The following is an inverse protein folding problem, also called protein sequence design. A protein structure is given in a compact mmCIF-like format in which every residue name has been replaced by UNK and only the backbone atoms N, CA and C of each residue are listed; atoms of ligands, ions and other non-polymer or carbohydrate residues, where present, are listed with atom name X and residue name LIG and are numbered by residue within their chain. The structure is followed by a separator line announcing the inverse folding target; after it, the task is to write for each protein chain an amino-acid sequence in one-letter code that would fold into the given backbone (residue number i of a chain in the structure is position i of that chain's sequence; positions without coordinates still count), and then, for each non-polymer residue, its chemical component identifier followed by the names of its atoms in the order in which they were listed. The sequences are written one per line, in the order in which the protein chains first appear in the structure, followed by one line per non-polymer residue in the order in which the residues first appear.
data_IF_061974625550
#
_entry.id   IF_061974625550
#
_cell.length_a   1.000
_cell.length_b   1.000
_cell.length_c   1.000
_cell.angle_alpha   90.00
_cell.angle_beta   90.00
_cell.angle_gamma   90.00
#
_symmetry.space_group_name_H-M   'P 1'
#
loop_
_entity.id
_entity.type
_entity.pdbx_description
1 polymer ?
#
# COMPACT_ATOMS: atom_id res chain seq x y z
N UNK A 1 -16.41 -13.19 -5.33
CA UNK A 1 -17.07 -11.54 -5.65
C UNK A 1 -17.67 -11.64 -7.25
N UNK A 2 -18.41 -9.93 -7.14
CA UNK A 2 -19.37 -10.11 -8.00
C UNK A 2 -18.47 -9.20 -9.49
N UNK A 3 -17.79 -8.55 -9.10
CA UNK A 3 -16.67 -7.82 -9.52
C UNK A 3 -16.39 -7.56 -11.18
N UNK A 4 -16.32 -6.95 -12.14
CA UNK A 4 -16.30 -7.66 -13.50
C UNK A 4 -15.54 -6.58 -14.43
N UNK A 5 -15.12 -5.34 -13.63
CA UNK A 5 -14.61 -4.53 -14.36
C UNK A 5 -12.82 -4.42 -14.44
N UNK A 6 -12.77 -3.34 -15.02
CA UNK A 6 -11.00 -2.83 -15.37
C UNK A 6 -10.22 -3.47 -13.78
N UNK A 7 -9.37 -3.95 -13.15
CA UNK A 7 -8.65 -3.74 -11.67
C UNK A 7 -7.76 -3.08 -12.13
N UNK A 8 -6.93 -2.50 -13.17
CA UNK A 8 -5.92 -1.58 -13.56
C UNK A 8 -5.70 -1.36 -14.80
N UNK A 9 -4.92 -0.39 -15.40
CA UNK A 9 -4.53 0.34 -16.43
C UNK A 9 -3.08 0.11 -16.72
N UNK A 10 -2.51 -0.28 -17.88
CA UNK A 10 -1.08 -0.28 -18.29
C UNK A 10 -0.96 0.83 -19.41
N UNK A 11 0.23 1.55 -19.19
CA UNK A 11 0.61 1.86 -20.78
C UNK A 11 2.22 1.25 -21.04
N UNK A 12 2.12 0.99 -22.28
CA UNK A 12 3.37 0.86 -22.92
C UNK A 12 4.45 1.98 -23.50
N UNK A 13 5.69 1.78 -23.65
CA UNK A 13 6.64 2.49 -23.63
C UNK A 13 6.39 2.62 -25.65
N UNK A 14 6.59 1.89 -26.46
CA UNK A 14 6.57 1.82 -27.81
C UNK A 14 5.80 3.14 -28.46
N UNK A 15 4.44 3.26 -27.83
CA UNK A 15 3.71 4.50 -28.23
C UNK A 15 2.75 5.08 -27.33
N UNK A 16 3.00 4.88 -25.82
CA UNK A 16 2.02 5.86 -25.32
C UNK A 16 1.10 5.16 -24.88
N UNK A 17 0.28 4.21 -26.38
CA UNK A 17 -1.36 3.81 -25.70
C UNK A 17 -1.61 2.95 -24.15
N UNK A 18 -2.77 2.89 -23.65
CA UNK A 18 -2.83 2.23 -22.35
C UNK A 18 -4.11 0.85 -22.89
N UNK A 19 -3.59 0.56 -21.84
CA UNK A 19 -4.97 -0.88 -21.95
C UNK A 19 -5.54 -1.26 -20.35
N UNK A 20 -6.70 -1.34 -20.41
CA UNK A 20 -7.10 -1.41 -19.06
C UNK A 20 -7.22 -3.26 -19.20
N UNK A 21 -6.62 -3.39 -17.51
CA UNK A 21 -6.25 -5.17 -17.40
C UNK A 21 -7.74 -5.44 -16.71
N UNK A 22 -8.96 -6.43 -16.65
CA UNK A 22 -9.77 -6.88 -16.19
C UNK A 22 -9.62 -7.63 -15.68
N UNK A 23 -10.90 -9.03 -15.26
CA UNK A 23 -10.60 -10.15 -14.36
C UNK A 23 -10.81 -11.44 -15.67
N UNK A 24 -10.49 -12.74 -15.54
CA UNK A 24 -10.89 -13.62 -16.51
C UNK A 24 -12.08 -14.17 -16.32
N UNK A 25 -12.94 -13.63 -15.24
CA UNK A 25 -14.13 -14.11 -15.09
C UNK A 25 -14.60 -13.09 -13.82
N UNK A 26 -15.79 -12.53 -13.84
CA UNK A 26 -16.48 -11.98 -12.84
C UNK A 26 -15.75 -13.06 -10.97
N UNK A 27 -15.81 -11.22 -10.31
CA UNK A 27 -14.88 -12.16 -9.06
C UNK A 27 -13.51 -12.68 -9.30
N UNK A 28 -12.80 -13.15 -10.16
CA UNK A 28 -11.82 -13.56 -10.30
C UNK A 28 -10.52 -13.12 -10.43
N UNK A 29 -9.46 -14.00 -10.99
CA UNK A 29 -8.14 -13.15 -10.68
C UNK A 29 -7.76 -12.09 -12.30
N UNK A 30 -7.02 -11.68 -12.69
CA UNK A 30 -6.50 -10.41 -13.54
C UNK A 30 -6.12 -11.39 -14.66
N UNK A 31 -6.21 -10.71 -15.94
CA UNK A 31 -6.27 -11.25 -17.07
C UNK A 31 -5.07 -11.14 -17.38
N UNK A 32 -3.89 -11.80 -16.63
CA UNK A 32 -2.58 -11.44 -17.44
C UNK A 32 -2.25 -11.77 -18.76
N UNK A 33 -2.95 -12.63 -19.80
CA UNK A 33 -2.67 -12.57 -21.10
C UNK A 33 -2.78 -11.11 -21.44
N UNK A 34 -4.18 -10.97 -21.14
CA UNK A 34 -4.30 -9.47 -22.04
C UNK A 34 -2.94 -8.28 -21.42
N UNK A 35 -2.13 -8.68 -20.53
CA UNK A 35 -1.26 -7.48 -20.42
C UNK A 35 0.03 -8.13 -21.19
N UNK A 36 0.49 -9.29 -21.13
CA UNK A 36 1.65 -9.92 -21.37
C UNK A 36 1.01 -9.66 -23.03
N UNK A 37 0.40 -9.47 -24.14
CA UNK A 37 0.23 -9.41 -25.21
C UNK A 37 0.05 -7.96 -25.57
N UNK A 38 -0.32 -7.37 -25.03
CA UNK A 38 -0.09 -5.80 -25.36
C UNK A 38 1.59 -5.41 -24.80
N UNK A 39 2.16 -5.46 -23.96
CA UNK A 39 2.75 -4.97 -23.17
C UNK A 39 4.18 -6.39 -24.35
N UNK A 40 3.84 -6.59 -25.34
CA UNK A 40 4.75 -7.69 -26.04
C UNK A 40 5.74 -6.69 -26.91
N UNK A 41 7.24 -7.33 -26.76
CA UNK A 41 8.05 -6.40 -27.52
C UNK A 41 8.60 -4.90 -26.87
N UNK A 42 8.18 -4.44 -25.56
CA UNK A 42 7.99 -3.27 -24.87
C UNK A 42 7.64 -3.34 -23.15
N UNK A 43 8.30 -1.98 -22.78
CA UNK A 43 8.12 -2.01 -21.36
C UNK A 43 6.35 -1.32 -21.16
N UNK A 44 6.43 -1.55 -20.15
CA UNK A 44 5.21 -1.27 -19.84
C UNK A 44 4.95 -0.86 -17.99
N UNK A 45 3.97 -0.10 -17.98
CA UNK A 45 4.05 1.05 -16.63
C UNK A 45 2.36 0.56 -16.18
N UNK A 46 2.28 0.47 -14.61
CA UNK A 46 0.73 0.43 -14.14
C UNK A 46 0.49 1.64 -14.31
N UNK A 47 -0.59 2.56 -14.72
CA UNK A 47 -0.87 3.90 -14.58
C UNK A 47 -2.09 4.07 -13.52
N UNK A 48 -2.97 3.28 -13.49
CA UNK A 48 -4.04 3.00 -12.81
C UNK A 48 -4.41 2.30 -12.21
N UNK A 49 -4.36 2.02 -10.72
CA UNK A 49 -5.11 0.95 -9.78
C UNK A 49 -6.31 0.97 -9.73
N UNK A 50 -7.70 0.79 -10.46
CA UNK A 50 -8.57 0.96 -10.32
C UNK A 50 -9.38 0.14 -8.88
N UNK A 51 -10.51 1.49 -8.42
CA UNK A 51 -11.25 1.19 -6.67
C UNK A 51 -12.14 0.09 -7.49
N UNK A 52 -12.12 -0.89 -6.79
CA UNK A 52 -13.62 -1.80 -7.13
C UNK A 52 -14.76 -1.53 -6.27
N UNK A 53 -14.84 -0.66 -5.34
CA UNK A 53 -15.95 -0.42 -4.68
C UNK A 53 -17.18 0.43 -5.35
N UNK A 54 -16.62 1.19 -6.39
CA UNK A 54 -17.52 2.12 -7.22
C UNK A 54 -17.71 3.45 -6.74
N UNK A 55 -16.56 3.77 -5.39
CA UNK A 55 -16.67 4.87 -4.83
C UNK A 55 -15.53 5.53 -6.11
N UNK A 56 -15.15 4.98 -6.58
CA UNK A 56 -14.12 5.82 -7.46
C UNK A 56 -12.55 6.64 -6.39
N UNK A 57 -12.44 5.80 -6.15
CA UNK A 57 -11.41 6.34 -5.21
C UNK A 57 -9.98 5.62 -5.77
N UNK A 58 -9.55 5.43 -7.62
CA UNK A 58 -8.89 5.08 -8.32
C UNK A 58 -7.76 5.74 -7.51
N UNK A 59 -6.33 4.98 -7.34
CA UNK A 59 -5.15 5.45 -7.67
C UNK A 59 -4.40 5.91 -8.57
N UNK A 60 -3.89 6.75 -8.73
CA UNK A 60 -2.83 7.30 -10.00
C UNK A 60 -1.17 7.96 -9.72
N UNK A 61 -0.29 8.44 -10.92
CA UNK A 61 0.51 8.60 -10.12
C UNK A 61 1.02 9.12 -9.16
N UNK A 62 1.48 9.38 -7.89
CA UNK A 62 1.40 10.48 -6.96
C UNK A 62 2.06 12.00 -7.65
N UNK A 63 1.24 12.83 -7.39
CA UNK A 63 2.00 14.21 -7.24
C UNK A 63 2.62 14.78 -6.60
N UNK A 64 3.83 15.29 -7.00
CA UNK A 64 4.76 15.88 -5.80
C UNK A 64 4.59 16.67 -4.90
N UNK A 65 4.75 16.35 -3.64
CA UNK A 65 4.53 16.82 -2.31
C UNK A 65 5.63 17.43 -1.95
N UNK A 66 5.96 17.62 -0.31
CA UNK A 66 6.94 18.22 0.49
C UNK A 66 8.34 17.75 0.02
N UNK A 67 8.58 16.56 -0.30
CA UNK A 67 9.76 16.12 -0.94
C UNK A 67 9.35 15.59 -2.81
N UNK A 68 10.00 16.13 -3.87
CA UNK A 68 9.28 15.66 -4.59
C UNK A 68 9.59 14.49 -5.25
N UNK A 69 9.43 13.72 -5.65
CA UNK A 69 9.40 12.35 -6.79
C UNK A 69 10.47 12.29 -7.80
N UNK A 70 11.35 11.24 -8.56
CA UNK A 70 12.27 11.37 -9.10
C UNK A 70 11.38 11.90 -10.68
N UNK A 71 10.07 11.72 -10.72
CA UNK A 71 9.86 11.40 -11.91
C UNK A 71 9.48 13.28 -12.70
N UNK A 72 8.97 13.79 -13.88
CA UNK A 72 8.77 14.57 -14.40
C UNK A 72 7.76 15.62 -13.21
N UNK A 73 8.23 16.94 -13.24
CA UNK A 73 6.97 17.71 -12.32
C UNK A 73 7.43 17.64 -11.32
N UNK A 74 8.45 16.54 -10.54
CA UNK A 74 8.37 16.39 -9.03
C UNK A 74 7.26 14.88 -9.07
N UNK A 75 6.86 14.50 -9.77
CA UNK A 75 5.80 13.19 -9.62
C UNK A 75 6.57 12.19 -8.98
N UNK A 76 6.18 11.14 -8.30
CA UNK A 76 6.43 9.73 -8.83
C UNK A 76 6.69 8.72 -9.37
N UNK A 77 7.81 8.21 -9.71
CA UNK A 77 7.78 7.15 -10.90
C UNK A 77 6.27 6.16 -10.81
N UNK A 78 5.68 5.79 -12.07
CA UNK A 78 4.69 4.42 -12.13
C UNK A 78 5.53 3.10 -11.81
N UNK A 79 4.80 2.47 -11.25
CA UNK A 79 5.57 0.66 -11.28
C UNK A 79 5.53 0.13 -12.54
N UNK A 80 6.55 -0.31 -12.76
CA UNK A 80 6.73 -1.97 -13.88
C UNK A 80 5.58 -2.90 -14.04
N UNK A 81 5.20 -2.69 -15.09
CA UNK A 81 4.11 -3.98 -15.29
C UNK A 81 4.28 -5.31 -14.80
N UNK A 82 5.41 -5.90 -15.24
CA UNK A 82 6.11 -6.97 -15.24
C UNK A 82 7.02 -7.66 -13.85
N UNK A 83 7.31 -6.62 -13.27
CA UNK A 83 8.10 -6.72 -12.00
C UNK A 83 7.86 -7.18 -10.58
N UNK A 84 6.40 -8.08 -10.37
CA UNK A 84 6.15 -8.63 -9.60
C UNK A 84 4.86 -9.42 -10.28
N UNK A 85 5.97 -10.96 -10.72
CA UNK A 85 5.04 -12.05 -11.24
C UNK A 85 4.31 -12.59 -10.01
N UNK A 86 3.31 -13.27 -10.07
CA UNK A 86 2.47 -14.57 -8.97
C UNK A 86 1.88 -15.09 -10.06
N UNK A 87 1.38 -16.08 -8.63
CA UNK A 87 0.04 -16.95 -9.19
C UNK A 87 -1.11 -17.02 -8.16
N UNK A 88 -1.87 -16.68 -8.31
CA UNK A 88 -3.27 -17.14 -7.75
C UNK A 88 -3.91 -18.18 -8.32
N UNK A 89 -4.20 -19.37 -7.22
CA UNK A 89 -4.82 -20.41 -7.82
C UNK A 89 -4.98 -20.91 -8.99
N UNK A 90 -3.35 -21.14 -9.16
CA UNK A 90 -2.43 -21.54 -10.56
C UNK A 90 -2.73 -20.24 -11.37
N UNK A 91 -3.31 -19.17 -11.10
CA UNK A 91 -3.92 -18.35 -12.94
C UNK A 91 -2.72 -17.46 -12.32
N UNK A 92 -1.89 -17.02 -13.22
CA UNK A 92 -0.82 -16.23 -13.04
C UNK A 92 -1.66 -14.39 -13.52
N UNK A 93 -0.99 -13.66 -12.70
CA UNK A 93 -1.10 -12.32 -11.97
C UNK A 93 0.26 -11.63 -11.92
N UNK A 94 0.15 -10.61 -11.91
CA UNK A 94 0.84 -9.01 -11.37
C UNK A 94 0.78 -8.05 -10.37
N UNK A 95 1.22 -8.12 -9.65
CA UNK A 95 1.47 -7.61 -8.38
C UNK A 95 2.34 -5.85 -9.20
N UNK A 96 2.10 -5.41 -8.05
CA UNK A 96 2.39 -3.85 -7.96
C UNK A 96 3.63 -3.97 -7.50
N UNK A 97 4.82 -3.61 -7.71
CA UNK A 97 6.32 -3.63 -7.39
C UNK A 97 7.01 -2.28 -7.14
N UNK A 98 6.70 -1.81 -5.94
CA UNK A 98 7.36 -0.28 -5.75
C UNK A 98 8.70 -0.31 -5.25
N UNK A 99 9.46 0.32 -6.35
CA UNK A 99 10.83 1.05 -6.11
C UNK A 99 10.82 1.90 -5.36
N UNK A 100 12.01 2.09 -5.27
CA UNK A 100 12.44 3.73 -4.06
C UNK A 100 12.09 4.92 -4.94
N UNK A 101 10.96 5.64 -4.96
CA UNK A 101 10.45 6.80 -5.83
C UNK A 101 9.74 6.40 -6.56
N UNK A 102 8.95 5.46 -6.04
CA UNK A 102 7.84 4.72 -6.94
C UNK A 102 5.99 4.96 -5.73
N UNK A 103 5.62 5.63 -6.67
CA UNK A 103 3.75 6.34 -5.67
C UNK A 103 3.07 6.63 -6.42
N UNK A 104 1.92 6.40 -5.56
CA UNK A 104 0.32 5.91 -6.65
C UNK A 104 -0.05 6.78 -5.15
N UNK A 105 -1.02 8.12 -5.44
CA UNK A 105 -2.35 8.67 -4.76
C UNK A 105 -3.15 9.26 -4.79
N UNK A 106 -4.42 9.47 -4.35
CA UNK A 106 -5.26 9.80 -4.80
C UNK A 106 -5.63 11.01 -3.39
N UNK A 107 -5.95 12.07 -3.86
CA UNK A 107 -6.18 13.26 -2.65
C UNK A 107 -7.83 13.26 -3.27
N UNK A 108 -8.83 12.61 -3.90
CA UNK A 108 -9.88 13.53 -3.73
C UNK A 108 -10.85 12.36 -3.66
N UNK A 109 -10.77 11.99 -2.66
CA UNK A 109 -11.21 10.71 -1.89
C UNK A 109 -12.95 10.68 -1.47
N UNK A 110 -14.00 9.39 -1.74
CA UNK A 110 -15.07 9.78 -1.21
C UNK A 110 -15.27 8.48 -0.72
N UNK A 111 -15.80 9.30 1.25
CA UNK A 111 -16.10 8.62 1.94
C UNK A 111 -14.85 7.43 2.94
N UNK A 112 -13.94 8.41 2.43
CA UNK A 112 -12.62 7.43 3.31
C UNK A 112 -12.82 8.17 4.32
N UNK A 113 -12.37 8.23 5.61
CA UNK A 113 -12.77 8.53 7.55
C UNK A 113 -11.37 9.89 6.99
N UNK A 114 -12.36 10.79 7.64
CA UNK A 114 -11.44 11.97 8.13
C UNK A 114 -12.27 12.38 10.11
N UNK A 115 -10.91 13.60 10.31
CA UNK A 115 -10.96 13.64 11.52
C UNK A 115 -10.79 12.30 12.44
N UNK A 116 -11.52 12.16 13.57
CA UNK A 116 -11.48 10.62 14.60
C UNK A 116 -12.44 9.76 14.40
N UNK A 117 -12.85 9.69 13.31
CA UNK A 117 -13.71 8.65 12.55
C UNK A 117 -12.97 7.23 12.33
N UNK A 118 -13.67 6.16 12.89
CA UNK A 118 -12.82 4.99 12.45
C UNK A 118 -13.21 4.29 11.15
N UNK A 119 -11.79 3.74 11.08
CA UNK A 119 -11.75 2.98 9.83
C UNK A 119 -10.83 2.01 10.01
N UNK A 120 -10.77 1.09 9.02
CA UNK A 120 -9.17 -0.25 8.79
C UNK A 120 -9.50 -0.54 7.30
N UNK A 121 -8.31 -0.88 7.09
CA UNK A 121 -7.20 -1.51 6.12
C UNK A 121 -6.35 -2.72 6.14
N UNK A 122 -6.40 -2.76 5.47
CA UNK A 122 -5.30 -4.41 5.01
C UNK A 122 -4.72 -4.17 3.76
N UNK A 123 -3.46 -4.83 3.63
CA UNK A 123 -2.87 -4.66 2.38
C UNK A 123 -1.86 -6.46 2.52
N UNK A 124 -2.44 -6.80 1.08
CA UNK A 124 -1.34 -8.31 1.03
C UNK A 124 0.26 -7.90 0.49
N UNK A 125 1.36 -8.20 1.02
CA UNK A 125 2.88 -7.21 0.50
C UNK A 125 3.45 -8.50 0.70
N UNK A 126 4.62 -8.45 -0.34
CA UNK A 126 5.86 -8.94 0.17
C UNK A 126 6.78 -8.78 1.18
N UNK A 127 6.61 -9.89 1.82
CA UNK A 127 7.82 -9.44 3.49
C UNK A 127 8.78 -9.64 3.41
N UNK A 128 9.67 -9.57 2.15
CA UNK A 128 11.12 -10.06 1.29
C UNK A 128 11.45 -8.62 0.46
N UNK A 129 10.41 -7.77 0.68
CA UNK A 129 10.74 -6.67 0.02
C UNK A 129 10.76 -5.07 0.49
N UNK A 130 11.51 -5.06 1.18
CA UNK A 130 11.35 -3.84 1.99
C UNK A 130 12.91 -2.85 2.33
N UNK A 131 13.15 -1.47 2.73
CA UNK A 131 14.10 -1.27 3.01
C UNK A 131 14.04 -0.21 4.59
N UNK A 132 14.91 0.50 4.84
CA UNK A 132 14.83 1.39 5.82
C UNK A 132 14.24 2.86 5.67
N UNK A 133 13.89 2.94 4.29
CA UNK A 133 14.00 4.75 3.89
C UNK A 133 12.50 4.48 4.52
N UNK A 134 11.82 5.88 4.47
CA UNK A 134 10.63 6.65 4.87
C UNK A 134 10.00 6.70 3.57
N UNK A 135 8.58 6.60 2.83
CA UNK A 135 8.02 5.37 3.69
C UNK A 135 7.00 4.71 2.61
N UNK A 136 6.75 3.27 3.13
CA UNK A 136 6.04 2.26 1.63
C UNK A 136 4.78 1.81 2.51
N UNK A 137 3.61 2.94 2.77
CA UNK A 137 2.47 2.93 2.82
C UNK A 137 1.33 2.80 2.40
N UNK A 138 0.34 2.34 2.69
CA UNK A 138 -1.09 2.11 2.48
C UNK A 138 -2.21 2.59 3.08
N UNK A 139 -3.03 3.39 3.22
CA UNK A 139 -3.98 3.92 3.54
C UNK A 139 -4.46 5.48 3.84
N UNK A 140 -4.97 6.18 4.84
CA UNK A 140 -5.43 7.33 4.58
C UNK A 140 -4.32 8.57 4.76
N UNK A 141 -4.44 9.72 4.32
CA UNK A 141 -3.42 10.11 4.25
C UNK A 141 -3.70 11.77 4.01
N UNK A 142 -2.78 12.46 4.09
CA UNK A 142 -3.87 14.16 3.92
C UNK A 142 -3.60 14.65 2.12
N UNK A 143 -4.37 15.37 1.45
CA UNK A 143 -5.07 15.80 0.62
C UNK A 143 -3.92 16.44 -0.01
N UNK A 144 -3.05 17.32 0.39
CA UNK A 144 -2.51 18.43 -0.10
C UNK A 144 -0.91 17.91 -0.51
N UNK A 145 -0.70 16.49 0.17
CA UNK A 145 0.49 15.61 0.19
C UNK A 145 1.74 16.54 0.69
N UNK A 146 1.15 17.76 1.63
CA UNK A 146 2.37 18.04 2.95
C UNK A 146 1.71 17.14 4.43
N UNK A 147 3.31 17.31 5.37
CA UNK A 147 3.31 16.64 6.83
C UNK A 147 2.99 17.49 7.46
N UNK A 148 1.87 18.31 7.51
CA UNK A 148 1.37 19.82 8.18
C UNK A 148 1.27 19.52 9.83
N UNK A 149 0.87 18.45 10.23
CA UNK A 149 0.53 18.23 11.44
C UNK A 149 0.50 17.30 11.84
N UNK A 150 0.48 16.54 13.36
CA UNK A 150 0.59 15.16 13.58
C UNK A 150 -1.09 14.38 13.78
N UNK A 151 -1.09 13.03 13.61
CA UNK A 151 -2.37 12.36 13.52
C UNK A 151 -3.70 12.71 12.35
N UNK A 152 -2.78 13.11 11.22
CA UNK A 152 -3.30 13.36 9.94
C UNK A 152 -3.26 11.85 8.83
N UNK A 153 -2.59 11.00 9.67
CA UNK A 153 -2.73 10.21 8.43
C UNK A 153 -2.88 8.88 9.66
N UNK A 154 -3.61 8.02 8.88
CA UNK A 154 -3.55 6.49 9.31
C UNK A 154 -3.29 5.46 8.68
N UNK A 155 -1.90 4.96 8.19
CA UNK A 155 -1.53 4.36 7.16
C UNK A 155 -0.75 2.95 7.54
N UNK A 156 -0.85 1.84 6.63
CA UNK A 156 0.13 0.67 6.97
C UNK A 156 1.37 1.10 6.53
N UNK A 157 2.31 1.07 7.26
CA UNK A 157 3.74 0.62 7.11
C UNK A 157 4.44 -0.39 7.03
N UNK A 158 5.29 -0.74 6.17
CA UNK A 158 5.53 -2.11 5.64
C UNK A 158 7.36 -1.86 5.46
N UNK A 159 8.06 -2.31 6.79
CA UNK A 159 9.74 -2.21 6.49
C UNK A 159 10.38 -2.43 7.31
N UNK A 160 11.77 -1.64 7.83
CA UNK A 160 12.62 -1.96 8.90
C UNK A 160 13.22 -0.67 9.06
N UNK A 161 12.56 0.73 8.83
CA UNK A 161 13.09 2.13 9.63
C UNK A 161 12.73 1.95 11.11
N UNK A 162 13.85 2.12 11.72
CA UNK A 162 13.61 2.07 13.22
C UNK A 162 14.25 4.01 13.48
N UNK A 163 13.93 4.76 12.47
CA UNK A 163 13.96 6.09 13.20
C UNK A 163 12.98 6.54 13.82
N UNK A 164 12.32 5.98 13.78
CA UNK A 164 10.50 6.38 14.67
C UNK A 164 10.30 4.99 15.32
N UNK A 165 9.50 4.24 14.95
CA UNK A 165 9.33 3.70 16.25
C UNK A 165 9.63 2.20 15.49
N UNK A 166 9.92 1.19 16.33
CA UNK A 166 10.39 -0.30 15.81
C UNK A 166 10.08 -1.22 16.84
N UNK A 167 10.37 -2.65 16.25
CA UNK A 167 10.09 -3.64 17.14
C UNK A 167 11.20 -4.36 17.64
N UNK A 168 11.23 -5.89 17.77
CA UNK A 168 11.93 -6.83 18.04
C UNK A 168 13.14 -7.08 16.62
N UNK A 169 14.62 -7.51 16.78
CA UNK A 169 14.86 -8.06 15.56
C UNK A 169 15.33 -7.13 14.88
N UNK A 170 15.51 -7.37 13.48
CA UNK A 170 16.16 -6.10 12.60
C UNK A 170 14.82 -5.65 11.61
N UNK A 171 13.89 -6.40 11.40
CA UNK A 171 12.58 -6.08 11.09
C UNK A 171 12.34 -7.39 9.52
N UNK A 172 11.55 -6.98 9.07
CA UNK A 172 10.63 -5.55 8.91
C UNK A 172 9.65 -6.10 9.67
N UNK A 173 8.91 -4.72 9.54
CA UNK A 173 7.74 -5.07 11.09
C UNK A 173 6.19 -4.11 10.07
N UNK A 174 4.90 -4.59 10.29
CA UNK A 174 4.23 -3.91 10.30
C UNK A 174 3.55 -2.89 11.34
N UNK A 175 3.98 -1.95 11.00
CA UNK A 175 3.69 -0.51 11.59
C UNK A 175 2.61 0.63 11.31
N UNK A 176 2.10 1.27 12.21
CA UNK A 176 0.89 2.45 11.85
C UNK A 176 1.74 3.77 11.71
N UNK A 177 1.62 4.11 9.97
CA UNK A 177 2.11 5.82 10.02
C UNK A 177 0.83 6.99 10.47
N UNK A 178 1.26 7.42 11.29
CA UNK A 178 -0.01 8.32 12.02
C UNK A 178 0.82 9.95 11.66
N UNK A 179 1.64 10.13 10.82
CA UNK A 179 2.24 11.56 10.52
C UNK A 179 3.17 11.98 11.40
N UNK A 180 4.25 12.32 11.31
CA UNK A 180 5.37 12.85 12.44
C UNK A 180 5.47 11.23 12.95
N UNK A 181 5.13 10.26 13.08
CA UNK A 181 5.80 9.05 13.12
C UNK A 181 5.39 7.47 12.78
N UNK A 182 6.06 6.62 12.99
CA UNK A 182 5.46 5.28 12.85
C UNK A 182 5.15 4.57 13.94
N UNK A 183 4.57 3.74 14.33
CA UNK A 183 4.00 3.30 15.87
C UNK A 183 4.63 1.83 15.59
N UNK A 184 4.98 1.13 15.98
CA UNK A 184 4.76 -0.19 16.63
C UNK A 184 4.05 -0.52 17.51
N UNK A 185 3.63 0.20 18.16
CA UNK A 185 2.58 -0.18 19.54
C UNK A 185 2.53 1.78 20.23
N UNK A 186 2.38 1.45 21.60
CA UNK A 186 1.94 2.71 22.09
C UNK A 186 2.58 3.79 22.19
N UNK A 187 4.31 3.06 22.53
CA UNK A 187 5.28 4.05 23.22
C UNK A 187 6.21 4.51 21.42
N UNK A 188 6.91 6.00 21.24
CA UNK A 188 7.10 5.93 20.26
C UNK A 188 8.28 5.67 19.94
N UNK A 189 9.32 5.16 20.06
CA UNK A 189 9.83 3.74 19.77
C UNK A 189 10.05 2.44 19.77
N UNK A 190 10.82 2.11 20.99
CA UNK A 190 10.59 0.36 20.92
C UNK A 190 9.37 -0.03 21.64
N UNK A 191 8.49 -1.00 20.54
CA UNK A 191 7.65 -1.90 21.66
C UNK A 191 7.62 -3.15 21.78
N UNK A 192 7.52 -4.73 22.02
CA UNK A 192 8.35 -5.33 21.87
C UNK A 192 7.33 -6.09 21.25
N UNK A 193 8.02 -6.11 20.04
CA UNK A 193 7.25 -6.85 18.35
C UNK A 193 7.66 -7.79 17.36
N UNK A 194 8.07 -9.14 17.25
CA UNK A 194 8.25 -9.32 16.28
C UNK A 194 8.46 -9.04 15.02
N UNK A 195 9.56 -9.88 14.65
CA UNK A 195 9.06 -9.16 13.00
C UNK A 195 8.43 -10.56 11.75
N UNK A 196 7.92 -9.58 10.85
CA UNK A 196 6.89 -10.84 9.82
C UNK A 196 7.41 -10.74 8.97
N UNK A 197 8.47 -11.68 7.91
CA UNK A 197 9.11 -11.51 6.76
C UNK A 197 8.77 -13.06 5.49
N UNK A 198 7.41 -13.45 5.71
CA UNK A 198 7.00 -14.35 4.84
C UNK A 198 6.93 -13.93 3.23
N UNK A 199 6.84 -14.63 2.60
CA UNK A 199 6.80 -13.82 0.70
C UNK A 199 4.97 -13.00 0.59
N UNK A 200 4.28 -13.86 1.54
CA UNK A 200 3.02 -13.08 1.02
C UNK A 200 2.74 -12.87 2.73
N UNK A 201 2.38 -11.72 3.43
CA UNK A 201 2.29 -10.93 4.26
C UNK A 201 1.22 -10.16 4.74
N UNK A 202 -0.10 -10.60 4.79
CA UNK A 202 -1.19 -10.09 5.36
C UNK A 202 -0.80 -9.01 6.27
N UNK A 203 -1.27 -7.15 6.32
CA UNK A 203 -0.98 -6.63 7.35
C UNK A 203 -2.24 -5.76 7.56
N UNK A 204 -2.66 -5.36 8.70
CA UNK A 204 -3.76 -5.05 8.39
C UNK A 204 -3.38 -4.14 9.87
N UNK A 205 -4.04 -2.66 9.54
CA UNK A 205 -4.61 -1.71 10.42
C UNK A 205 -5.87 -1.31 11.02
N UNK A 206 -6.40 -0.82 12.07
CA UNK A 206 -7.33 -0.08 12.03
C UNK A 206 -7.43 0.85 13.35
N UNK A 207 -8.55 2.04 13.05
CA UNK A 207 -8.42 2.76 14.20
C UNK A 207 -10.03 3.42 14.96
N UNK A 208 -9.95 3.53 15.31
CA UNK A 208 -11.06 4.63 16.44
C UNK A 208 -10.90 4.93 17.57
N UNK A 209 -12.28 6.31 17.96
CA UNK A 209 -11.42 7.08 18.79
C UNK A 209 -10.55 6.37 20.01
N UNK A 210 -9.54 6.84 20.29
CA UNK A 210 -8.47 6.75 21.55
C UNK A 210 -8.15 5.26 21.18
N UNK A 211 -8.24 4.42 19.95
CA UNK A 211 -7.92 3.17 19.80
C UNK A 211 -7.44 2.86 18.82
N UNK A 212 -6.73 1.69 19.00
CA UNK A 212 -6.05 1.23 17.37
C UNK A 212 -5.56 -0.26 17.49
N UNK A 213 -5.09 -1.04 16.35
CA UNK A 213 -4.42 -2.31 16.83
C UNK A 213 -3.85 -2.31 15.49
N UNK A 214 -2.89 -3.16 15.05
CA UNK A 214 -1.88 -3.53 14.12
C UNK A 214 -2.24 -5.26 14.15
N UNK A 215 -2.35 -5.80 13.18
CA UNK A 215 -2.41 -7.27 13.11
C UNK A 215 -1.87 -7.61 11.98
N UNK A 216 -1.32 -8.72 12.05
CA UNK A 216 -0.49 -9.42 10.27
C UNK A 216 -0.78 -11.10 10.54
N UNK A 217 -0.19 -11.78 9.31
CA UNK A 217 0.02 -13.24 9.49
C UNK A 217 0.46 -13.34 7.88
N UNK A 218 0.83 -14.91 8.01
CA UNK A 218 0.74 -15.42 6.19
C UNK A 218 0.47 -15.25 5.59
N UNK A 219 -0.20 -14.79 4.48
CA UNK A 219 -1.35 -14.55 3.24
C UNK A 219 -1.53 -16.14 3.06
N UNK A 220 -0.87 -17.15 2.79
CA UNK A 220 -0.58 -18.27 2.32
C UNK A 220 -1.25 -19.66 3.08
N UNK A 221 -1.28 -18.95 4.77
CA UNK A 221 -1.82 -20.19 5.41
C UNK A 221 -1.78 -19.81 7.09
N UNK A 222 -2.61 -20.04 7.99
CA UNK A 222 -2.65 -19.70 9.26
C UNK A 222 -3.77 -18.71 9.11
N UNK A 223 -3.74 -18.26 10.19
CA UNK A 223 -4.36 -17.29 11.07
C UNK A 223 -3.74 -15.87 11.20
N UNK A 224 -4.17 -14.62 11.56
CA UNK A 224 -3.70 -13.35 11.66
C UNK A 224 -3.42 -13.28 13.60
N UNK A 225 -2.20 -13.12 14.12
CA UNK A 225 -2.05 -12.79 15.15
C UNK A 225 -2.19 -11.02 15.63
N UNK A 226 -2.75 -10.84 16.77
CA UNK A 226 -2.47 -9.40 16.88
C UNK A 226 -1.32 -8.79 17.19
N UNK A 227 -0.74 -8.10 17.09
CA UNK A 227 0.85 -7.33 17.24
C UNK A 227 0.46 -6.40 18.38
N UNK A 228 -0.82 -5.57 18.07
CA UNK A 228 -1.07 -4.47 18.76
C UNK A 228 -2.01 -4.37 19.12
N UNK A 229 -2.86 -3.84 20.60
CA UNK A 229 -4.07 -3.36 20.48
C UNK A 229 -4.49 -2.94 21.92
N UNK A 230 -4.59 -1.20 21.98
CA UNK A 230 -4.79 -0.50 22.51
C UNK A 230 -5.39 0.96 22.30
N UNK A 231 -4.23 1.98 23.40
CA UNK A 231 -4.93 3.25 23.05
C UNK A 231 -3.73 4.04 22.04
N UNK A 232 -4.45 4.80 21.76
CA UNK A 232 -3.55 5.73 20.58
C UNK A 232 -2.12 6.35 21.33
N UNK A 233 -1.15 6.83 21.20
CA UNK A 233 0.25 7.33 21.25
C UNK A 233 0.23 8.45 21.85
N UNK A 234 0.85 8.94 22.98
CA UNK A 234 0.26 10.27 23.67
C UNK A 234 0.55 11.44 22.69
N UNK A 235 -0.06 12.37 22.51
CA UNK A 235 -0.63 13.51 21.67
C UNK A 235 -1.01 13.13 20.36
N UNK A 236 -1.75 11.92 20.28
CA UNK A 236 -2.80 11.39 18.67
C UNK A 236 -3.80 11.38 19.05
N UNK A 237 -4.37 11.82 20.12
CA UNK A 237 -5.87 11.87 20.27
C UNK A 237 -6.27 13.07 21.55
#
# INVERSE_FOLDING_TARGET
GAYNGPLYQVRRSSDNTTRDIGVLSAGGVANAATQDSFCSGTNCVITIIYDQSGRNNRLTQAPGGAVPGPGPGGSDNLADAKAAPITIGGQKAYGVYIAPGTGYRNNTTNGVATGDQPEGMYAVLDGTHYNGGCCFDYGNAQTNGQADDIGIMEAIYFGNNNWWGYGDGSGPWIMADMEWGLFSGVNPRYNPMPPINHRFVTAIVKGEPNHWAIRGGNAQSGGLTTYFDGRRPNGYH
#
